data_IF_985633029166
#
_entry.id   IF_985633029166
#
_cell.length_a   1.000
_cell.length_b   1.000
_cell.length_c   1.000
_cell.angle_alpha   90.00
_cell.angle_beta   90.00
_cell.angle_gamma   90.00
#
_symmetry.space_group_name_H-M   'P 1'
#
loop_
_entity.id
_entity.type
_entity.pdbx_description
1 polymer ?
#
# COMPACT_ATOMS: atom_id res chain seq x y z
N UNK A 1 -9.65 -54.62 33.86
CA UNK A 1 -8.30 -54.66 33.00
C UNK A 1 -8.46 -52.61 33.05
N UNK A 2 -7.94 -51.52 33.89
CA UNK A 2 -7.54 -50.07 32.91
C UNK A 2 -6.61 -50.02 31.95
N UNK A 3 -6.95 -50.02 30.61
CA UNK A 3 -5.85 -49.84 29.30
C UNK A 3 -5.41 -48.66 29.52
N UNK A 4 -4.08 -48.52 29.85
CA UNK A 4 -3.29 -47.02 29.97
C UNK A 4 -2.40 -47.43 29.18
N UNK A 5 -2.23 -45.72 27.87
CA UNK A 5 -1.36 -45.75 26.70
C UNK A 5 0.36 -46.27 27.24
N UNK A 6 1.09 -46.62 26.53
CA UNK A 6 2.66 -46.99 26.68
C UNK A 6 3.25 -45.80 26.41
N UNK A 7 4.43 -45.20 27.07
CA UNK A 7 5.04 -43.94 26.68
C UNK A 7 5.53 -43.95 25.39
N UNK A 8 5.69 -45.44 24.73
CA UNK A 8 6.20 -45.20 23.17
C UNK A 8 5.36 -44.98 22.50
N UNK A 9 3.65 -45.10 23.15
CA UNK A 9 2.34 -45.15 22.16
C UNK A 9 2.42 -43.25 21.84
N UNK A 10 2.92 -42.70 23.43
CA UNK A 10 2.51 -41.20 23.58
C UNK A 10 3.65 -40.28 22.67
N UNK A 11 4.87 -41.10 22.73
CA UNK A 11 5.58 -40.35 22.15
C UNK A 11 5.82 -40.30 20.38
N UNK A 12 5.30 -41.36 20.00
CA UNK A 12 5.02 -41.97 18.67
C UNK A 12 3.80 -40.64 18.05
N UNK A 13 3.00 -40.08 19.04
CA UNK A 13 1.97 -39.85 18.32
C UNK A 13 2.35 -38.37 18.19
N UNK A 14 3.17 -37.86 19.35
CA UNK A 14 3.60 -36.52 19.56
C UNK A 14 4.90 -36.22 18.56
N UNK A 15 4.99 -37.47 18.46
CA UNK A 15 6.33 -37.22 17.26
C UNK A 15 5.02 -37.11 15.72
N UNK A 16 4.36 -37.70 15.48
CA UNK A 16 3.44 -37.45 14.11
C UNK A 16 2.92 -35.73 14.40
N UNK A 17 2.61 -35.75 15.05
CA UNK A 17 1.88 -34.51 15.68
C UNK A 17 2.40 -33.60 15.14
N UNK A 18 3.56 -33.44 15.79
CA UNK A 18 4.79 -32.17 15.59
C UNK A 18 5.13 -32.28 14.29
N UNK A 19 5.72 -32.98 13.62
CA UNK A 19 5.73 -33.73 11.97
C UNK A 19 4.54 -32.38 11.39
N UNK A 20 3.67 -33.06 11.51
CA UNK A 20 2.57 -32.50 10.53
C UNK A 20 1.93 -30.88 10.69
N UNK A 21 2.58 -30.61 11.90
CA UNK A 21 2.00 -29.19 12.62
C UNK A 21 2.99 -28.26 12.38
N UNK A 22 4.60 -28.67 12.38
CA UNK A 22 5.70 -27.68 11.47
C UNK A 22 5.40 -27.45 10.46
N UNK A 23 4.98 -28.66 9.21
CA UNK A 23 4.56 -28.43 7.75
C UNK A 23 3.87 -27.63 7.47
N UNK A 24 2.55 -27.88 8.60
CA UNK A 24 1.14 -27.19 8.38
C UNK A 24 0.94 -25.66 8.90
N UNK A 25 1.42 -25.29 10.08
CA UNK A 25 1.42 -24.09 11.08
C UNK A 25 2.00 -22.90 9.81
N UNK A 26 3.49 -22.74 9.35
CA UNK A 26 3.70 -21.60 8.62
C UNK A 26 2.88 -21.06 7.53
N UNK A 27 2.53 -22.47 6.60
CA UNK A 27 1.26 -22.16 5.46
C UNK A 27 0.24 -21.38 6.17
N UNK A 28 -0.39 -21.45 7.18
CA UNK A 28 -1.59 -21.63 7.66
C UNK A 28 -1.61 -20.07 8.23
N UNK A 29 -0.43 -19.40 9.10
CA UNK A 29 -0.41 -18.29 9.95
C UNK A 29 0.16 -17.32 8.38
N UNK A 30 0.87 -17.82 7.73
CA UNK A 30 1.21 -16.40 6.15
C UNK A 30 -0.33 -16.41 5.74
N UNK A 31 -0.71 -17.13 4.99
CA UNK A 31 -1.90 -17.47 4.52
C UNK A 31 -2.94 -15.82 5.87
N UNK A 32 -3.45 -16.78 6.98
CA UNK A 32 -3.77 -15.55 7.56
C UNK A 32 -3.23 -14.29 8.06
N UNK A 33 -1.97 -13.82 7.73
CA UNK A 33 -1.21 -12.81 7.91
C UNK A 33 -1.82 -11.97 6.31
N UNK A 34 -1.21 -12.46 5.24
CA UNK A 34 -2.03 -12.10 4.05
C UNK A 34 -3.23 -11.71 4.09
N UNK A 35 -4.33 -12.30 4.90
CA UNK A 35 -5.76 -12.14 4.66
C UNK A 35 -5.84 -10.92 5.71
N UNK A 36 -5.00 -10.41 6.69
CA UNK A 36 -5.02 -9.59 7.73
C UNK A 36 -4.79 -8.13 7.09
N UNK A 37 -3.76 -8.18 6.19
CA UNK A 37 -3.17 -7.47 5.46
C UNK A 37 -4.08 -6.39 4.19
N UNK A 38 -4.72 -7.90 3.45
CA UNK A 38 -5.81 -7.12 2.60
C UNK A 38 -7.00 -6.55 3.24
N UNK A 39 -7.73 -7.03 4.62
CA UNK A 39 -8.31 -6.17 5.40
C UNK A 39 -8.11 -4.87 5.76
N UNK A 40 -6.81 -5.29 5.94
CA UNK A 40 -6.28 -3.59 6.65
C UNK A 40 -6.08 -2.36 5.34
N UNK A 41 -5.51 -3.24 4.36
CA UNK A 41 -5.15 -2.51 2.99
C UNK A 41 -7.15 -1.51 2.51
N UNK A 42 -8.04 -2.59 2.02
CA UNK A 42 -9.40 -1.95 1.96
C UNK A 42 -9.68 -1.11 3.42
N UNK A 43 -9.67 -1.52 4.65
CA UNK A 43 -9.91 -0.42 6.11
C UNK A 43 -9.19 0.76 5.87
N UNK A 44 -7.74 0.58 5.10
CA UNK A 44 -7.25 2.23 4.64
C UNK A 44 -7.56 2.81 3.55
N UNK A 45 -8.03 2.46 2.52
CA UNK A 45 -8.53 3.03 0.98
C UNK A 45 -9.96 3.57 1.87
N UNK A 46 -10.90 2.96 2.46
CA UNK A 46 -12.18 3.63 2.98
C UNK A 46 -12.16 4.56 3.91
N UNK A 47 -10.81 4.64 5.07
CA UNK A 47 -10.71 5.97 5.68
C UNK A 47 -9.89 7.07 4.95
N UNK A 48 -9.44 6.38 4.10
CA UNK A 48 -8.68 7.78 3.40
C UNK A 48 -9.68 8.28 2.27
N UNK A 49 -10.57 7.25 2.04
CA UNK A 49 -11.74 8.12 0.80
C UNK A 49 -12.55 9.04 1.42
N UNK A 50 -13.03 8.06 2.66
CA UNK A 50 -13.75 9.07 3.57
C UNK A 50 -13.35 10.67 3.88
N UNK A 51 -11.98 10.64 4.58
CA UNK A 51 -11.40 12.01 5.18
C UNK A 51 -11.15 12.70 3.79
N UNK A 52 -10.54 12.78 2.34
CA UNK A 52 -10.26 13.02 1.26
C UNK A 52 -11.66 14.08 1.15
N UNK A 53 -13.01 12.66 0.87
CA UNK A 53 -14.20 13.52 0.72
C UNK A 53 -14.65 15.15 1.52
N UNK A 54 -14.22 14.46 3.06
CA UNK A 54 -14.62 15.57 3.28
C UNK A 54 -13.89 17.25 3.67
N UNK A 55 -12.91 16.40 3.27
CA UNK A 55 -11.51 17.73 2.69
C UNK A 55 -12.32 18.36 1.73
N UNK A 56 -12.44 17.76 0.34
CA UNK A 56 -12.86 18.45 -0.11
C UNK A 56 -14.32 19.08 -0.17
N UNK A 57 -15.34 18.61 0.70
CA UNK A 57 -16.69 19.64 1.04
C UNK A 57 -16.41 20.88 1.92
N UNK A 58 -15.40 20.59 2.78
CA UNK A 58 -14.99 21.87 3.90
C UNK A 58 -14.01 22.64 2.81
N UNK A 59 -13.14 22.49 1.78
CA UNK A 59 -12.32 23.43 1.11
C UNK A 59 -12.70 23.51 -0.31
N UNK A 60 -14.32 23.42 -0.16
CA UNK A 60 -14.70 24.00 -1.81
C UNK A 60 -14.32 23.09 -3.03
N UNK A 61 -14.22 22.24 -2.79
CA UNK A 61 -13.71 20.89 -4.35
C UNK A 61 -12.65 20.20 -4.25
N UNK A 62 -11.81 20.00 -5.80
CA UNK A 62 -10.81 19.59 -5.18
C UNK A 62 -9.90 20.04 -4.50
N UNK A 63 -8.60 19.12 -4.66
CA UNK A 63 -7.10 19.76 -4.63
C UNK A 63 -6.65 20.62 -5.18
N UNK A 64 -7.30 20.88 -6.34
CA UNK A 64 -6.84 22.14 -7.57
C UNK A 64 -7.35 22.92 -7.12
N UNK A 65 -8.36 23.18 -6.16
CA UNK A 65 -9.06 24.13 -5.78
C UNK A 65 -8.87 24.80 -4.80
N UNK A 66 -7.90 24.01 -3.64
CA UNK A 66 -7.74 24.41 -2.48
C UNK A 66 -5.88 25.69 -2.57
N UNK A 67 -6.06 26.36 -1.22
CA UNK A 67 -4.95 27.67 -1.34
C UNK A 67 -3.89 27.06 -1.47
N UNK A 68 -3.69 25.89 -1.07
CA UNK A 68 -2.11 25.70 -1.27
C UNK A 68 -1.59 24.83 -2.71
N UNK A 69 -2.84 25.07 -3.45
CA UNK A 69 -2.31 24.28 -4.90
C UNK A 69 -1.84 25.50 -5.77
N UNK A 70 -0.85 25.12 -6.69
CA UNK A 70 0.04 26.02 -7.52
C UNK A 70 -0.40 25.57 -8.75
N UNK A 71 -1.35 26.27 -9.30
CA UNK A 71 -1.86 25.91 -10.75
C UNK A 71 -0.93 25.90 -11.85
N UNK A 72 -0.10 27.20 -11.93
CA UNK A 72 1.06 27.31 -12.41
C UNK A 72 2.00 26.24 -13.09
N UNK A 73 2.13 25.66 -11.99
CA UNK A 73 3.25 25.01 -12.09
C UNK A 73 2.56 22.99 -11.67
N UNK A 74 1.36 23.30 -11.27
CA UNK A 74 0.80 21.77 -10.97
C UNK A 74 0.90 21.21 -9.58
N UNK A 75 1.96 22.09 -8.82
CA UNK A 75 1.87 21.45 -7.18
C UNK A 75 1.15 21.77 -6.22
N UNK A 76 0.92 20.84 -5.58
CA UNK A 76 0.41 21.05 -3.76
C UNK A 76 1.68 21.23 -3.09
N UNK A 77 1.94 21.96 -2.25
CA UNK A 77 2.33 21.85 -0.63
C UNK A 77 2.18 20.46 -0.02
N UNK A 78 3.28 19.47 0.35
CA UNK A 78 2.54 18.33 1.36
C UNK A 78 2.09 18.96 2.35
N UNK A 79 2.29 19.54 3.27
CA UNK A 79 2.27 20.40 4.67
C UNK A 79 1.01 20.84 4.65
N UNK A 80 -0.20 21.22 3.68
CA UNK A 80 -0.85 21.84 3.04
C UNK A 80 -2.20 20.27 3.07
N UNK A 81 -1.64 19.69 2.27
CA UNK A 81 -2.44 18.00 2.42
C UNK A 81 -2.23 17.93 3.11
N UNK A 82 -1.36 17.48 4.07
CA UNK A 82 -1.11 16.39 5.88
C UNK A 82 -2.02 17.19 6.42
N UNK A 83 -2.23 18.70 6.69
CA UNK A 83 -2.77 19.75 7.51
C UNK A 83 -4.25 19.12 7.06
N UNK A 84 -4.83 19.55 5.62
CA UNK A 84 -5.87 18.79 5.42
C UNK A 84 -6.81 17.77 5.53
N UNK A 85 -5.86 16.46 5.24
CA UNK A 85 -6.46 15.46 5.03
C UNK A 85 -6.48 14.67 7.08
N UNK A 86 -5.58 15.64 7.80
CA UNK A 86 -5.31 15.83 9.05
C UNK A 86 -6.71 15.82 10.13
N UNK A 87 -7.50 16.50 9.83
CA UNK A 87 -8.65 17.20 10.45
C UNK A 87 -9.53 16.33 10.34
N UNK A 88 -9.64 15.53 9.24
CA UNK A 88 -10.36 14.06 8.88
C UNK A 88 -10.05 12.52 9.42
N UNK A 89 -9.25 12.43 10.27
CA UNK A 89 -8.32 11.78 10.38
C UNK A 89 -8.21 11.44 12.15
N UNK A 90 -8.38 10.44 12.74
CA UNK A 90 -7.64 10.50 14.17
C UNK A 90 -6.51 10.25 13.89
N UNK A 91 -5.67 11.71 13.91
CA UNK A 91 -4.03 11.75 14.53
C UNK A 91 -3.63 11.89 15.77
N UNK A 92 -2.72 10.76 15.65
CA UNK A 92 -2.22 10.75 16.95
C UNK A 92 -0.40 11.26 17.35
N UNK A 93 0.03 11.39 16.24
CA UNK A 93 0.83 12.04 16.08
C UNK A 93 1.23 12.74 14.30
N UNK A 94 2.33 13.62 14.39
CA UNK A 94 2.79 13.93 13.08
C UNK A 94 4.29 14.21 13.22
N UNK A 95 5.10 13.69 12.42
CA UNK A 95 6.15 13.45 12.07
C UNK A 95 6.85 14.33 10.77
N UNK A 96 7.01 15.91 11.35
CA UNK A 96 7.55 16.71 10.14
C UNK A 96 9.39 16.57 10.42
N UNK A 97 9.80 15.81 10.66
CA UNK A 97 11.41 15.27 10.73
C UNK A 97 12.17 14.80 10.07
N UNK A 98 11.27 14.22 8.92
CA UNK A 98 12.01 13.61 7.64
C UNK A 98 12.67 12.41 8.02
N UNK A 99 11.99 11.38 9.19
CA UNK A 99 12.45 10.59 9.86
C UNK A 99 12.08 8.96 9.20
N UNK A 100 10.61 9.08 8.38
CA UNK A 100 9.66 8.55 7.77
C UNK A 100 10.83 8.06 6.23
N UNK A 101 10.67 6.79 6.03
CA UNK A 101 10.65 6.36 4.74
C UNK A 101 10.14 4.69 4.33
N UNK A 102 10.28 4.75 3.12
CA UNK A 102 9.65 3.30 2.26
C UNK A 102 11.00 2.55 2.05
N UNK A 103 11.68 1.39 2.71
CA UNK A 103 12.84 1.18 2.60
C UNK A 103 13.19 -0.12 1.56
N UNK A 104 11.90 -0.95 1.58
CA UNK A 104 12.35 -1.89 0.05
C UNK A 104 11.08 -1.53 -0.47
N UNK A 105 11.52 -2.20 -1.66
CA UNK A 105 10.49 -2.99 -3.12
C UNK A 105 10.18 -4.07 -2.55
N UNK A 106 8.82 -4.64 -3.56
CA UNK A 106 8.09 -5.72 -3.30
C UNK A 106 8.83 -6.75 -2.69
N UNK A 107 10.07 -7.48 -3.96
CA UNK A 107 10.94 -8.40 -3.48
C UNK A 107 11.90 -7.98 -2.69
N UNK A 108 11.89 -6.80 -1.73
CA UNK A 108 13.08 -6.73 -0.48
C UNK A 108 14.29 -6.23 -1.18
N UNK A 109 14.10 -5.68 -1.86
CA UNK A 109 15.02 -4.92 -2.74
C UNK A 109 15.28 -3.60 -1.73
N UNK A 110 16.31 -3.02 -0.94
CA UNK A 110 16.89 -1.86 -0.35
C UNK A 110 16.33 -0.33 -1.27
N UNK A 111 15.75 0.50 -1.13
CA UNK A 111 15.57 1.72 -1.65
C UNK A 111 16.69 2.55 -0.67
N UNK A 112 17.17 3.33 -1.87
CA UNK A 112 18.58 3.83 -1.23
C UNK A 112 18.21 5.68 -1.28
N UNK A 113 17.71 6.17 -2.70
CA UNK A 113 17.04 7.64 -3.29
C UNK A 113 16.08 7.84 -3.28
N UNK A 114 14.56 7.10 -3.53
CA UNK A 114 13.70 7.21 -3.45
C UNK A 114 12.67 7.40 -2.18
N UNK A 115 11.43 8.30 -1.95
CA UNK A 115 10.83 7.72 -0.57
C UNK A 115 11.45 7.45 0.70
N UNK A 116 12.65 8.07 0.72
CA UNK A 116 13.66 8.48 2.11
C UNK A 116 13.16 9.58 2.36
N UNK A 117 13.03 10.16 3.63
CA UNK A 117 13.28 11.24 4.49
C UNK A 117 11.59 12.29 4.10
N UNK A 118 10.56 10.85 4.32
CA UNK A 118 9.31 11.67 4.27
C UNK A 118 8.64 12.48 5.40
N UNK A 119 7.89 13.07 5.72
CA UNK A 119 6.62 13.49 6.59
C UNK A 119 5.67 12.30 6.61
N UNK A 120 5.49 12.29 7.90
CA UNK A 120 4.18 11.70 8.38
C UNK A 120 3.14 11.87 9.32
N UNK A 121 2.28 10.85 9.14
CA UNK A 121 0.83 11.20 10.03
C UNK A 121 0.72 9.63 10.64
N UNK A 122 0.46 9.31 12.02
CA UNK A 122 0.35 8.15 12.47
C UNK A 122 -1.17 8.75 13.00
N UNK A 123 -1.92 7.17 12.89
CA UNK A 123 -3.50 7.10 13.43
C UNK A 123 -3.25 6.31 14.40
N UNK A 124 -4.46 6.72 15.09
CA UNK A 124 -5.08 6.03 15.78
C UNK A 124 -5.30 4.53 15.92
N UNK A 125 -5.17 4.29 14.87
CA UNK A 125 -5.83 3.00 14.24
C UNK A 125 -4.22 1.90 14.25
N UNK A 126 -3.09 2.59 14.37
CA UNK A 126 -1.88 2.36 13.95
C UNK A 126 -1.21 2.36 12.39
N UNK A 127 -2.30 3.05 11.46
CA UNK A 127 -1.69 3.34 10.15
C UNK A 127 -0.87 4.03 9.94
N UNK A 128 0.01 4.61 9.08
CA UNK A 128 0.79 5.78 8.92
C UNK A 128 0.46 6.25 7.66
N UNK A 129 -0.09 7.01 7.34
CA UNK A 129 0.11 8.23 5.97
C UNK A 129 1.76 8.98 5.56
N UNK A 130 2.61 8.64 4.40
CA UNK A 130 3.57 9.14 4.62
C UNK A 130 3.42 10.11 3.35
N UNK A 131 4.07 11.39 3.26
CA UNK A 131 4.12 12.28 2.65
C UNK A 131 5.80 12.53 1.99
N UNK A 132 5.86 13.30 0.75
CA UNK A 132 7.03 13.83 -0.06
C UNK A 132 7.52 15.06 1.22
N UNK A 133 8.72 15.23 1.26
CA UNK A 133 9.46 15.80 2.24
C UNK A 133 10.26 17.43 0.91
N UNK A 134 9.92 16.89 -0.20
CA UNK A 134 10.18 18.15 -0.73
C UNK A 134 8.61 19.29 -0.41
N UNK A 135 9.25 20.55 -0.81
CA UNK A 135 8.47 21.58 -0.41
C UNK A 135 7.26 21.73 -1.59
N UNK A 136 6.98 20.82 -2.61
CA UNK A 136 6.25 20.55 -3.29
C UNK A 136 5.70 19.01 -3.84
N UNK A 137 4.49 18.64 -4.15
CA UNK A 137 4.06 17.52 -4.44
C UNK A 137 3.60 17.43 -6.17
N UNK A 138 3.54 16.68 -7.34
CA UNK A 138 3.40 17.28 -8.35
C UNK A 138 1.60 15.87 -8.03
N UNK A 139 0.50 16.82 -8.58
CA UNK A 139 -0.43 16.11 -8.31
C UNK A 139 -0.67 15.93 -9.56
N UNK A 140 0.22 16.15 -10.70
CA UNK A 140 -0.10 15.81 -12.63
C UNK A 140 0.68 14.90 -12.91
N UNK A 141 0.52 13.46 -12.51
CA UNK A 141 1.17 12.59 -13.08
C UNK A 141 0.64 12.02 -14.69
N UNK A 142 0.07 12.91 -15.40
CA UNK A 142 0.01 12.50 -16.59
C UNK A 142 -0.32 13.18 -17.41
N UNK A 143 -0.09 14.69 -17.01
CA UNK A 143 -0.94 15.96 -17.60
C UNK A 143 -0.17 15.95 -18.91
N UNK A 144 0.52 16.03 -20.19
CA UNK A 144 1.42 15.54 -21.22
C UNK A 144 0.91 14.78 -22.02
N UNK A 145 0.21 13.45 -21.15
CA UNK A 145 0.10 12.19 -21.99
C UNK A 145 -1.00 11.58 -22.44
N UNK A 146 -1.42 10.45 -23.34
CA UNK A 146 -2.80 10.40 -24.43
C UNK A 146 -3.19 9.54 -23.14
N UNK A 147 -3.94 10.09 -22.06
CA UNK A 147 -4.84 9.18 -21.04
C UNK A 147 -5.91 10.33 -20.73
N UNK A 148 -7.09 9.32 -20.28
CA UNK A 148 -8.33 9.77 -20.13
C UNK A 148 -8.04 11.33 -19.40
N UNK A 149 -8.98 12.06 -19.14
CA UNK A 149 -9.14 13.06 -18.51
C UNK A 149 -8.84 13.69 -16.66
N UNK A 150 -9.88 12.25 -16.51
CA UNK A 150 -9.62 12.00 -15.07
C UNK A 150 -8.06 11.25 -14.36
N UNK A 151 -7.20 11.06 -14.97
CA UNK A 151 -6.22 10.23 -14.85
C UNK A 151 -4.88 11.26 -14.92
N UNK A 152 -4.83 12.82 -15.51
CA UNK A 152 -4.45 13.47 -15.82
C UNK A 152 -4.00 13.85 -14.44
N UNK A 153 -4.66 13.85 -13.63
CA UNK A 153 -4.39 14.55 -12.11
C UNK A 153 -4.73 13.79 -10.78
N UNK A 154 -4.01 13.39 -10.26
CA UNK A 154 -3.17 12.62 -9.23
C UNK A 154 -2.46 12.89 -7.93
N UNK A 155 -2.51 13.31 -6.73
CA UNK A 155 -1.84 13.32 -6.01
C UNK A 155 -1.25 11.85 -5.23
N UNK A 156 0.26 11.47 -4.97
CA UNK A 156 0.62 10.42 -4.53
C UNK A 156 0.25 10.22 -2.88
N UNK A 157 -0.51 9.37 -2.59
CA UNK A 157 -0.42 8.73 -1.03
C UNK A 157 0.02 7.72 -0.69
N UNK A 158 1.12 7.49 0.37
CA UNK A 158 1.71 6.20 0.69
C UNK A 158 0.80 5.93 1.99
N UNK A 159 0.54 4.92 2.51
CA UNK A 159 -0.12 4.43 3.60
C UNK A 159 0.48 3.18 3.66
N UNK A 160 1.48 3.48 5.29
CA UNK A 160 1.66 1.95 6.10
C UNK A 160 0.63 1.40 6.69
N UNK A 161 0.47 0.14 6.70
CA UNK A 161 -0.40 -0.46 7.40
C UNK A 161 -0.42 -1.30 8.71
N UNK A 162 0.84 -1.41 8.78
CA UNK A 162 1.49 -2.19 10.26
C UNK A 162 2.01 -1.43 11.01
N UNK A 163 2.94 -0.02 10.65
CA UNK A 163 3.09 0.70 11.55
C UNK A 163 4.36 0.89 12.01
N UNK A 164 5.17 1.13 12.75
CA UNK A 164 6.34 1.44 13.06
C UNK A 164 6.98 -0.56 12.83
N UNK A 165 6.45 -1.69 13.18
CA UNK A 165 6.50 -2.96 12.69
C UNK A 165 7.64 -3.27 11.92
N UNK A 166 7.69 -2.33 10.71
CA UNK A 166 8.69 -2.87 9.38
C UNK A 166 7.94 -3.88 8.68
N UNK A 167 8.55 -4.33 7.46
CA UNK A 167 9.88 -3.43 7.13
C UNK A 167 10.04 -2.73 6.69
N UNK A 168 8.89 -1.85 6.08
CA UNK A 168 8.22 -0.89 5.05
C UNK A 168 8.66 -1.00 3.98
N UNK A 169 7.74 -2.16 3.17
CA UNK A 169 7.72 -2.69 1.98
C UNK A 169 6.55 -1.95 0.86
N UNK A 170 6.71 -2.18 -0.15
CA UNK A 170 5.97 -1.56 -1.23
C UNK A 170 5.26 -2.64 -1.52
N UNK A 171 4.11 -3.23 -1.40
CA UNK A 171 3.34 -3.63 -1.61
C UNK A 171 3.33 -5.00 -1.18
N UNK A 172 3.75 -5.34 0.52
CA UNK A 172 3.53 -5.72 1.65
C UNK A 172 2.70 -5.05 2.78
N UNK A 173 3.83 -4.12 3.12
CA UNK A 173 3.00 -3.39 4.27
C UNK A 173 2.82 -1.95 3.90
N UNK A 174 3.08 -1.61 3.14
CA UNK A 174 3.44 -0.29 2.98
C UNK A 174 2.12 -0.09 1.25
N UNK A 175 1.64 0.68 0.78
CA UNK A 175 0.46 0.83 -0.25
C UNK A 175 0.08 2.16 -0.83
N UNK A 176 0.16 2.25 -2.30
CA UNK A 176 0.12 3.59 -3.16
C UNK A 176 -1.32 4.09 -3.15
N UNK A 177 -1.59 5.31 -3.25
CA UNK A 177 -3.52 5.48 -3.58
C UNK A 177 -2.88 6.43 -4.06
N UNK A 178 -3.78 7.21 -5.32
CA UNK A 178 -4.12 8.34 -5.95
C UNK A 178 -5.08 9.03 -5.77
N UNK A 179 -5.02 10.21 -5.33
CA UNK A 179 -6.27 11.62 -4.94
C UNK A 179 -6.16 11.83 -6.32
N UNK A 180 -7.07 11.49 -7.09
CA UNK A 180 -7.66 12.30 -8.01
C UNK A 180 -8.73 13.14 -7.92
N UNK A 181 -8.99 14.06 -8.79
CA UNK A 181 -9.97 15.10 -8.84
C UNK A 181 -11.33 15.52 -7.90
N UNK A 182 -11.69 14.01 -8.62
CA UNK A 182 -13.46 13.41 -7.99
C UNK A 182 -13.10 12.27 -7.33
N UNK A 183 -12.21 11.22 -6.56
CA UNK A 183 -11.85 10.12 -6.25
C UNK A 183 -10.52 9.59 -5.86
N UNK A 184 -10.70 8.65 -4.38
CA UNK A 184 -9.23 8.06 -4.53
C UNK A 184 -9.19 7.08 -5.58
N UNK A 185 -8.25 6.48 -5.92
CA UNK A 185 -7.74 4.83 -6.67
C UNK A 185 -6.54 4.24 -5.76
N UNK A 186 -6.70 3.16 -5.73
CA UNK A 186 -5.42 2.30 -5.55
C UNK A 186 -4.67 2.61 -6.30
N UNK A 187 -3.28 2.61 -6.72
CA UNK A 187 -2.15 2.74 -7.61
C UNK A 187 -2.04 1.56 -8.51
N UNK A 188 -2.47 1.21 -9.33
CA UNK A 188 -2.28 0.21 -10.13
C UNK A 188 -3.35 -0.75 -10.08
N UNK A 189 -4.48 0.04 -9.87
CA UNK A 189 -5.94 0.02 -10.56
C UNK A 189 -6.08 -1.14 -11.95
N UNK A 190 -7.29 -1.41 -12.33
CA UNK A 190 -7.97 -2.01 -13.44
C UNK A 190 -7.39 -0.75 -14.85
N UNK A 191 -7.92 0.50 -14.38
CA UNK A 191 -8.21 0.99 -14.76
C UNK A 191 -6.92 2.32 -15.17
N UNK A 192 -5.70 1.79 -14.76
CA UNK A 192 -4.24 2.50 -14.57
C UNK A 192 -3.60 2.30 -15.84
N UNK A 193 -3.79 3.26 -16.75
CA UNK A 193 -3.43 3.42 -17.62
C UNK A 193 -1.78 3.19 -18.85
N UNK A 194 -1.24 3.16 -17.24
CA UNK A 194 0.52 3.43 -17.18
C UNK A 194 0.90 2.42 -16.34
N UNK A 195 0.62 2.71 -15.05
CA UNK A 195 1.66 2.26 -13.89
C UNK A 195 0.97 0.42 -13.70
N UNK A 196 0.90 -0.10 -14.95
CA UNK A 196 -0.07 -1.47 -14.98
C UNK A 196 0.73 -2.45 -13.72
N UNK A 197 -0.31 -3.75 -13.11
CA UNK A 197 0.20 -4.58 -12.08
C UNK A 197 1.81 -5.45 -12.69
N UNK A 198 1.89 -5.59 -13.11
CA UNK A 198 2.70 -6.42 -14.25
C UNK A 198 4.45 -5.83 -14.20
N UNK A 199 4.20 -4.59 -13.93
CA UNK A 199 5.35 -3.75 -14.77
C UNK A 199 5.89 -3.48 -12.99
N UNK A 200 4.70 -3.12 -12.25
CA UNK A 200 5.07 -2.30 -10.89
C UNK A 200 4.25 -2.85 -9.89
N UNK A 201 3.87 -4.62 -9.94
CA UNK A 201 3.83 -5.10 -8.79
C UNK A 201 4.14 -6.84 -9.34
N UNK A 202 5.29 -7.10 -9.19
CA UNK A 202 5.69 -8.39 -9.93
C UNK A 202 6.71 -8.86 -8.57
N UNK A 203 6.92 -9.82 -8.38
CA UNK A 203 7.79 -10.82 -7.74
C UNK A 203 9.08 -11.11 -8.25
N UNK A 204 9.39 -11.41 -9.75
CA UNK A 204 10.26 -11.17 -10.29
C UNK A 204 9.94 -10.47 -11.52
N UNK A 205 10.86 -8.78 -11.20
CA UNK A 205 10.73 -7.95 -11.91
C UNK A 205 11.96 -7.93 -12.41
N UNK A 206 11.89 -7.87 -14.18
CA UNK A 206 12.96 -7.46 -15.19
C UNK A 206 13.83 -5.87 -14.54
N UNK A 207 13.58 -5.18 -14.04
CA UNK A 207 14.06 -4.06 -13.34
C UNK A 207 12.88 -3.08 -12.54
N UNK A 208 13.71 -3.07 -10.81
CA UNK A 208 13.33 -2.91 -9.79
C UNK A 208 12.35 -1.42 -9.93
N UNK A 209 13.14 -0.51 -11.24
CA UNK A 209 12.76 0.87 -11.39
C UNK A 209 12.18 0.80 -12.68
N UNK A 210 10.79 1.52 -13.09
CA UNK A 210 9.99 1.20 -14.39
C UNK A 210 9.71 2.93 -14.35
N UNK A 211 10.20 3.30 -14.93
CA UNK A 211 9.76 4.97 -15.63
C UNK A 211 9.20 6.02 -14.06
N UNK A 212 9.81 6.23 -13.49
CA UNK A 212 9.88 6.50 -11.97
C UNK A 212 8.92 5.99 -11.26
N UNK A 213 8.16 4.81 -11.23
CA UNK A 213 7.78 3.88 -10.47
C UNK A 213 9.22 2.71 -9.42
N UNK A 214 8.46 2.65 -8.79
CA UNK A 214 9.11 1.38 -7.88
C UNK A 214 8.09 0.07 -7.52
N UNK A 215 8.99 -1.32 -8.17
CA UNK A 215 8.16 -2.21 -8.47
C UNK A 215 7.79 -2.49 -6.60
N UNK A 216 6.73 -2.48 -6.34
CA UNK A 216 5.41 -3.01 -5.32
C UNK A 216 4.20 -1.83 -5.16
N UNK A 217 4.67 -0.38 -6.01
CA UNK A 217 3.58 0.62 -5.77
C UNK A 217 2.09 0.39 -6.72
N UNK A 218 2.26 -0.17 -7.33
CA UNK A 218 0.99 -0.96 -8.17
C UNK A 218 0.59 -2.46 -7.51
N UNK A 219 0.56 -2.48 -6.16
CA UNK A 219 0.28 -3.87 -5.61
C UNK A 219 -1.53 -3.61 -5.21
N UNK A 220 -1.31 -2.14 -4.75
CA UNK A 220 -2.63 -1.80 -3.67
C UNK A 220 -3.64 -2.43 -4.78
N UNK A 221 -3.94 -1.41 -5.96
CA UNK A 221 -5.03 -1.94 -6.95
C UNK A 221 -5.09 -3.75 -7.19
N UNK A 222 -4.10 -4.90 -7.41
CA UNK A 222 -4.38 -5.83 -7.21
C UNK A 222 -4.98 -6.71 -5.66
N UNK A 223 -4.59 -6.04 -4.75
CA UNK A 223 -5.22 -6.04 -3.26
C UNK A 223 -6.76 -5.80 -2.96
N UNK A 224 -7.27 -4.04 -3.85
CA UNK A 224 -8.37 -3.99 -3.81
C UNK A 224 -9.39 -4.52 -4.18
N UNK A 225 -9.13 -5.39 -5.62
CA UNK A 225 -10.09 -5.97 -6.81
C UNK A 225 -10.29 -7.20 -6.66
N UNK A 226 -8.69 -8.32 -6.29
CA UNK A 226 -8.84 -9.92 -6.49
C UNK A 226 -8.81 -9.87 -4.90
N UNK A 227 -9.06 -9.13 -3.81
CA UNK A 227 -8.75 -9.62 -2.68
C UNK A 227 -7.80 -10.76 -1.96
N UNK A 228 -6.69 -10.36 -2.37
CA UNK A 228 -5.75 -11.39 -2.03
C UNK A 228 -4.37 -10.80 -2.65
N UNK A 229 -2.82 -11.52 -2.12
CA UNK A 229 -1.79 -11.26 -2.54
C UNK A 229 -0.95 -12.33 -3.61
N UNK A 230 -1.70 -12.59 -3.90
CA UNK A 230 -1.35 -13.73 -4.65
C UNK A 230 0.43 -13.29 -5.63
N UNK A 231 0.76 -12.18 -5.80
CA UNK A 231 1.99 -11.93 -6.48
C UNK A 231 2.86 -11.69 -5.63
N UNK A 232 2.52 -12.40 -4.26
CA UNK A 232 3.85 -12.75 -3.49
C UNK A 232 4.70 -14.21 -4.01
N UNK A 233 3.51 -14.98 -4.71
CA UNK A 233 3.65 -16.26 -4.16
C UNK A 233 4.13 -16.87 -6.46
N UNK A 234 3.64 -16.14 -6.99
CA UNK A 234 3.82 -16.37 -8.27
C UNK A 234 3.50 -15.61 -9.11
N UNK A 235 4.24 -15.42 -10.91
CA UNK A 235 4.44 -14.33 -11.87
C UNK A 235 3.21 -14.77 -12.82
N UNK A 236 3.05 -13.95 -13.39
CA UNK A 236 1.87 -14.03 -15.14
C UNK A 236 0.60 -13.95 -14.88
N UNK A 237 0.54 -13.07 -13.23
CA UNK A 237 -0.89 -12.11 -13.33
C UNK A 237 -1.27 -11.04 -14.01
N UNK A 238 -2.41 -11.30 -14.00
CA UNK A 238 -3.01 -10.02 -15.00
C UNK A 238 -4.85 -9.88 -14.67
N UNK A 239 -5.14 -8.88 -14.51
CA UNK A 239 -6.78 -8.28 -14.22
C UNK A 239 -7.86 -9.10 -15.38
N UNK A 240 -7.40 -9.40 -16.59
CA UNK A 240 -7.95 -10.24 -17.75
C UNK A 240 -7.74 -11.62 -17.82
N UNK A 241 -6.73 -11.98 -16.65
CA UNK A 241 -6.19 -13.29 -17.14
C UNK A 241 -6.13 -13.81 -15.81
N UNK A 242 -5.08 -14.58 -15.47
CA UNK A 242 -4.73 -15.35 -14.58
C UNK A 242 -4.95 -14.58 -12.86
N UNK A 243 -5.49 -14.64 -12.29
CA UNK A 243 -6.05 -13.76 -10.45
C UNK A 243 -5.14 -14.74 -9.38
N UNK A 244 -5.11 -15.84 -9.67
CA UNK A 244 -4.53 -16.66 -8.76
C UNK A 244 -3.39 -17.67 -9.11
N UNK A 245 -1.97 -18.14 -8.13
CA UNK A 245 -1.10 -18.85 -8.27
C UNK A 245 -1.52 -20.23 -8.71
N UNK A 246 -2.70 -20.93 -8.33
CA UNK A 246 -3.32 -22.05 -8.11
C UNK A 246 -4.90 -22.43 -8.86
#
# INVERSE_FOLDING_TARGET
>A
MKKAFTLSEVLITLGIIGIVASMTLPSLIKKHEERVTVTKVKAAYSLISQAYFRAMEEYGGDISSWDCFNVKTGYVKPACLMDRLSKHLNVISSVNDRSDSVLYSLNMQKITSHYTHMNSLVLSNGFILKFPSSSTQSCETYRTWDVPEGEKFACELIVDINGHKGPNAFGRDTFVFKLHKDRVAPYGNYTEPYYKIWNSCNKEPQNEFYDGGINGKACAGWVITNENMDYLHCTGLSYNGKTKCK
#
